data_IF_845403718837
#
_entry.id   IF_845403718837
#
_cell.length_a   1.000
_cell.length_b   1.000
_cell.length_c   1.000
_cell.angle_alpha   90.00
_cell.angle_beta   90.00
_cell.angle_gamma   90.00
#
_symmetry.space_group_name_H-M   'P 1'
#
loop_
_entity.id
_entity.type
_entity.pdbx_description
1 polymer ?
#
# COMPACT_ATOMS: atom_id res chain seq x y z
N UNK A 1 11.39 -32.07 16.52
CA UNK A 1 9.97 -31.39 15.89
C UNK A 1 10.64 -30.19 15.35
N UNK A 2 11.24 -29.88 14.60
CA UNK A 2 11.97 -28.25 14.12
C UNK A 2 10.58 -27.42 14.30
N UNK A 3 10.67 -26.34 15.62
CA UNK A 3 10.04 -25.24 15.11
C UNK A 3 10.25 -24.49 14.05
N UNK A 4 9.30 -24.32 12.87
CA UNK A 4 9.43 -23.30 11.79
C UNK A 4 8.86 -21.97 12.45
N UNK A 5 10.03 -21.30 12.27
CA UNK A 5 9.87 -19.96 12.82
C UNK A 5 8.77 -19.19 11.82
N UNK A 6 7.52 -18.47 12.28
CA UNK A 6 6.73 -17.90 11.90
C UNK A 6 7.36 -16.89 11.47
N UNK A 7 7.87 -16.65 10.18
CA UNK A 7 8.52 -15.22 9.63
C UNK A 7 7.39 -13.89 9.87
N UNK A 8 7.27 -13.41 10.93
CA UNK A 8 5.93 -11.96 11.37
C UNK A 8 6.30 -11.05 10.10
N UNK A 9 5.74 -10.76 9.26
CA UNK A 9 6.28 -10.41 7.96
C UNK A 9 5.26 -9.11 7.89
N UNK A 10 5.25 -7.90 8.54
CA UNK A 10 4.34 -6.98 8.19
C UNK A 10 4.65 -6.15 6.61
N UNK A 11 3.19 -6.15 6.12
CA UNK A 11 3.15 -6.14 4.70
C UNK A 11 2.63 -4.66 4.74
N UNK A 12 2.52 -4.03 3.63
CA UNK A 12 2.04 -2.84 3.32
C UNK A 12 0.46 -3.04 3.06
N UNK A 13 -0.51 -2.35 3.96
CA UNK A 13 -2.00 -2.35 3.96
C UNK A 13 -2.28 -2.03 2.39
N UNK A 14 -3.12 -1.96 1.76
CA UNK A 14 -3.46 -1.35 0.25
C UNK A 14 -4.43 -0.13 0.45
N UNK A 15 -4.50 0.22 1.85
CA UNK A 15 -5.46 1.38 1.90
C UNK A 15 -3.99 2.74 2.32
N UNK A 16 -2.47 1.90 2.76
CA UNK A 16 -1.54 2.91 2.61
C UNK A 16 -0.96 2.86 1.14
N UNK A 17 -0.64 1.74 0.46
CA UNK A 17 -0.57 1.91 -1.03
C UNK A 17 -1.25 3.02 -1.90
N UNK A 18 -3.01 2.85 -2.11
CA UNK A 18 -3.60 3.99 -2.35
C UNK A 18 -3.53 5.00 -1.32
N UNK A 19 -3.08 5.24 -0.76
CA UNK A 19 -2.88 6.60 0.44
C UNK A 19 -1.29 7.30 -0.53
N UNK A 20 -0.94 6.45 -0.35
CA UNK A 20 0.36 7.08 -1.32
C UNK A 20 0.14 7.17 -2.78
N UNK A 21 -0.36 6.80 -3.83
CA UNK A 21 -0.92 7.23 -4.81
C UNK A 21 -1.77 8.78 -4.47
N UNK A 22 -2.86 8.70 -4.10
CA UNK A 22 -3.39 10.19 -3.53
C UNK A 22 -2.44 11.25 -3.51
N UNK A 23 -1.79 10.73 -2.57
CA UNK A 23 -0.43 11.92 -1.91
C UNK A 23 0.34 12.14 -3.22
N UNK A 24 1.07 11.33 -4.02
CA UNK A 24 1.97 11.79 -5.34
C UNK A 24 0.91 12.47 -5.92
N UNK A 25 -0.31 12.23 -6.79
CA UNK A 25 -1.21 13.07 -7.52
C UNK A 25 -1.69 14.72 -6.77
N UNK A 26 -1.79 14.62 -5.49
CA UNK A 26 -2.00 15.69 -5.06
C UNK A 26 -0.86 16.55 -4.84
N UNK A 27 0.67 16.12 -4.59
CA UNK A 27 1.90 16.62 -4.14
C UNK A 27 2.60 17.09 -5.41
N UNK A 28 2.38 16.65 -6.66
CA UNK A 28 2.93 16.67 -7.67
C UNK A 28 3.24 18.74 -8.27
N UNK A 29 4.80 18.75 -8.23
CA UNK A 29 5.06 19.67 -9.17
C UNK A 29 4.51 20.09 -10.05
N UNK A 30 4.42 19.27 -10.78
CA UNK A 30 3.60 19.34 -12.50
C UNK A 30 2.20 18.75 -12.36
N UNK A 31 1.07 19.95 -12.34
CA UNK A 31 -0.47 19.48 -12.41
C UNK A 31 -0.96 18.84 -13.06
N UNK A 32 -1.56 17.32 -12.21
CA UNK A 32 -2.46 16.62 -13.45
C UNK A 32 -3.55 16.77 -13.70
N UNK A 33 -4.46 16.89 -14.26
CA UNK A 33 -5.71 17.25 -14.87
C UNK A 33 -6.79 15.67 -13.57
N UNK A 34 -8.02 16.58 -13.39
CA UNK A 34 -8.30 15.81 -12.47
C UNK A 34 -9.30 14.42 -13.12
N UNK A 35 -9.51 14.40 -14.32
CA UNK A 35 -9.60 13.00 -15.01
C UNK A 35 -8.63 12.11 -14.97
N UNK A 36 -7.18 12.93 -15.08
CA UNK A 36 -5.98 11.44 -15.26
C UNK A 36 -5.62 10.87 -13.69
N UNK A 37 -6.06 11.97 -12.79
CA UNK A 37 -5.79 11.13 -11.52
C UNK A 37 -7.41 10.87 -11.39
N UNK A 38 -7.99 10.35 -11.54
CA UNK A 38 -9.08 9.53 -10.90
C UNK A 38 -8.82 8.35 -11.97
N UNK A 39 -8.51 8.21 -13.53
CA UNK A 39 -8.02 7.39 -14.04
C UNK A 39 -7.20 6.08 -13.60
N UNK A 40 -5.75 7.20 -12.91
CA UNK A 40 -4.88 6.60 -12.06
C UNK A 40 -5.06 5.96 -10.68
N UNK A 41 -5.85 6.22 -10.70
CA UNK A 41 -6.68 6.17 -8.92
C UNK A 41 -7.05 4.67 -9.05
N UNK A 42 -8.10 4.70 -10.26
CA UNK A 42 -9.19 2.80 -10.74
C UNK A 42 -8.24 2.61 -11.22
N UNK A 43 -6.93 2.79 -11.89
CA UNK A 43 -6.14 1.52 -12.59
C UNK A 43 -5.12 0.72 -11.35
N UNK A 44 -4.84 2.20 -10.35
CA UNK A 44 -4.09 1.23 -9.39
C UNK A 44 -5.02 0.55 -8.75
N UNK A 45 -6.08 1.21 -8.35
CA UNK A 45 -7.07 -0.16 -7.49
C UNK A 45 -6.94 -1.76 -8.62
N UNK A 46 -7.53 -1.72 -9.60
CA UNK A 46 -7.50 -2.71 -10.45
C UNK A 46 -6.15 -3.38 -10.16
N UNK A 47 -5.15 -2.72 -10.11
CA UNK A 47 -3.49 -3.81 -9.83
C UNK A 47 -4.00 -4.27 -8.52
N UNK A 48 -4.39 -3.42 -7.17
CA UNK A 48 -4.25 -3.86 -6.01
C UNK A 48 -5.39 -5.55 -5.74
N UNK A 49 -6.94 -5.46 -7.02
CA UNK A 49 -7.66 -6.35 -6.83
C UNK A 49 -7.24 -7.51 -7.70
N UNK A 50 -6.05 -7.31 -8.75
CA UNK A 50 -5.90 -8.36 -9.92
C UNK A 50 -5.46 -9.53 -8.86
N UNK A 51 -6.49 -10.82 -9.74
CA UNK A 51 -6.75 -12.48 -9.27
C UNK A 51 -5.32 -12.96 -9.29
N UNK A 52 -4.54 -12.63 -10.83
CA UNK A 52 -3.07 -13.49 -10.48
C UNK A 52 -2.61 -12.32 -11.96
N UNK A 53 -1.36 -12.74 -11.99
CA UNK A 53 -0.17 -12.19 -12.12
C UNK A 53 -0.03 -11.48 -13.87
N UNK A 54 -0.74 -12.09 -14.93
CA UNK A 54 -1.46 -11.76 -16.36
C UNK A 54 -2.27 -10.38 -16.21
N UNK A 55 -3.26 -10.40 -15.23
CA UNK A 55 -4.35 -9.38 -15.07
C UNK A 55 -3.33 -8.44 -14.21
N UNK A 56 -2.50 -8.16 -13.12
CA UNK A 56 -1.96 -7.29 -12.71
C UNK A 56 -1.42 -6.57 -14.17
N UNK A 57 -0.03 -7.18 -14.66
CA UNK A 57 0.49 -6.98 -16.17
C UNK A 57 -0.12 -6.34 -17.17
N UNK A 58 -1.80 -6.34 -17.58
CA UNK A 58 -2.41 -6.40 -17.85
C UNK A 58 -3.47 -4.45 -17.95
N UNK A 59 -3.07 -4.94 -16.82
CA UNK A 59 -3.24 -3.32 -15.82
C UNK A 59 -2.90 -2.48 -15.45
N UNK A 60 -1.69 -3.06 -15.19
CA UNK A 60 -0.68 -2.05 -15.38
C UNK A 60 -0.13 -1.44 -16.28
N UNK A 61 0.08 -2.17 -17.87
CA UNK A 61 0.12 -1.94 -18.99
C UNK A 61 -0.43 -0.61 -19.52
N UNK A 62 -2.43 -0.67 -19.04
CA UNK A 62 -3.29 0.17 -19.34
C UNK A 62 -3.31 1.73 -18.73
N UNK A 63 -2.88 1.32 -17.29
CA UNK A 63 -2.63 2.69 -16.36
C UNK A 63 -1.18 3.15 -17.02
N UNK A 64 -0.47 2.45 -17.35
CA UNK A 64 1.05 3.53 -17.89
C UNK A 64 0.99 3.61 -18.99
N UNK A 65 -0.08 3.01 -20.16
CA UNK A 65 -0.32 3.69 -21.51
C UNK A 65 -0.97 5.21 -21.21
N UNK A 66 -2.19 5.27 -20.23
CA UNK A 66 -2.87 6.49 -20.05
C UNK A 66 -1.80 7.64 -19.10
N UNK A 67 -1.10 7.34 -18.42
CA UNK A 67 -0.33 7.94 -17.44
C UNK A 67 0.91 8.45 -18.15
N UNK A 68 1.57 7.81 -19.19
CA UNK A 68 2.69 7.89 -19.56
C UNK A 68 2.88 9.49 -20.79
N UNK A 69 1.50 9.89 -20.98
CA UNK A 69 1.55 11.20 -21.83
C UNK A 69 1.04 12.55 -21.13
N UNK A 70 0.61 11.79 -20.06
CA UNK A 70 -0.19 12.64 -19.16
C UNK A 70 0.14 13.36 -17.41
N UNK A 71 1.21 12.21 -17.25
CA UNK A 71 1.29 11.75 -15.99
C UNK A 71 2.69 11.21 -15.83
N UNK A 72 3.86 11.09 -16.34
CA UNK A 72 4.73 10.25 -17.00
C UNK A 72 5.91 10.31 -15.62
N UNK A 73 5.84 11.53 -14.73
CA UNK A 73 6.12 11.80 -13.60
C UNK A 73 5.75 11.05 -12.30
N UNK A 74 4.37 10.90 -12.07
CA UNK A 74 3.72 9.86 -11.45
C UNK A 74 3.89 8.34 -11.72
N UNK A 75 3.90 7.45 -13.31
CA UNK A 75 4.02 6.85 -13.25
C UNK A 75 5.49 6.33 -12.79
N UNK A 76 6.85 7.48 -12.88
CA UNK A 76 7.99 6.97 -12.55
C UNK A 76 8.16 6.64 -11.23
N UNK A 77 7.31 7.72 -10.27
CA UNK A 77 7.18 7.99 -8.85
C UNK A 77 6.68 6.22 -8.47
N UNK A 78 5.34 5.43 -8.89
CA UNK A 78 4.89 4.11 -8.53
C UNK A 78 5.84 3.45 -8.93
N UNK A 79 5.90 3.27 -10.36
CA UNK A 79 7.63 2.31 -10.62
C UNK A 79 8.38 2.19 -9.36
N UNK A 80 9.21 3.20 -9.03
CA UNK A 80 10.30 3.27 -7.89
C UNK A 80 9.66 3.33 -6.68
N UNK A 81 8.41 3.30 -5.89
CA UNK A 81 8.25 3.32 -4.91
C UNK A 81 6.67 2.41 -4.77
N UNK A 82 6.08 2.24 -5.34
CA UNK A 82 5.06 0.89 -5.45
C UNK A 82 4.67 0.01 -6.00
N UNK A 83 5.21 -0.26 -7.42
CA UNK A 83 5.34 -1.67 -8.43
C UNK A 83 6.68 -1.72 -8.05
N UNK A 84 7.87 -1.98 -7.48
CA UNK A 84 9.12 -2.33 -6.74
C UNK A 84 9.06 -2.94 -5.29
N UNK A 85 7.41 -2.79 -4.98
CA UNK A 85 6.96 -3.40 -3.86
C UNK A 85 5.53 -3.88 -4.11
N UNK A 86 5.22 -4.35 -5.43
CA UNK A 86 4.39 -5.11 -5.34
C UNK A 86 3.87 -6.04 -4.50
N UNK A 87 4.22 -7.24 -4.01
CA UNK A 87 4.09 -8.27 -2.98
C UNK A 87 3.87 -7.82 -1.77
N UNK A 88 4.21 -6.50 -1.66
CA UNK A 88 3.17 -6.10 -0.02
C UNK A 88 2.05 -5.56 -0.14
N UNK A 89 1.24 -5.29 -1.76
CA UNK A 89 0.08 -4.73 -1.62
C UNK A 89 -0.77 -5.78 -2.38
N UNK A 90 0.10 -6.40 -3.69
CA UNK A 90 -1.32 -6.43 -5.00
C UNK A 90 -1.85 -8.02 -4.49
N UNK A 91 -2.88 -8.45 -4.89
CA UNK A 91 -3.75 -9.58 -4.05
C UNK A 91 -2.97 -10.68 -4.49
N UNK A 92 -2.87 -10.16 -5.76
CA UNK A 92 -1.91 -11.84 -6.53
C UNK A 92 -0.93 -11.94 -5.86
N UNK A 93 -0.25 -11.44 -5.91
CA UNK A 93 1.26 -11.75 -5.19
C UNK A 93 1.51 -11.78 -3.54
N UNK A 94 0.40 -11.56 -2.34
CA UNK A 94 0.29 -12.06 -1.38
C UNK A 94 0.11 -12.84 -1.27
N UNK A 95 -0.17 -14.34 -1.81
CA UNK A 95 -0.55 -16.05 -1.89
C UNK A 95 0.29 -16.51 -1.03
N UNK A 96 1.60 -16.02 -0.20
CA UNK A 96 2.27 -16.91 0.93
C UNK A 96 2.59 -15.90 2.27
N UNK A 97 1.42 -15.39 2.73
CA UNK A 97 1.75 -15.07 4.18
C UNK A 97 0.40 -15.04 4.85
N UNK A 98 0.23 -15.24 5.54
CA UNK A 98 -1.03 -15.30 6.86
C UNK A 98 -1.42 -13.95 6.97
N UNK A 99 -2.21 -13.42 6.38
CA UNK A 99 -2.68 -12.47 6.36
C UNK A 99 -3.76 -12.41 7.67
N UNK A 100 -3.34 -12.24 9.04
CA UNK A 100 -4.53 -11.44 10.09
C UNK A 100 -5.87 -10.74 9.45
N UNK A 101 -6.68 -11.42 9.25
CA UNK A 101 -7.76 -10.59 8.47
C UNK A 101 -8.01 -9.00 8.70
N UNK A 102 -7.37 -8.06 7.85
CA UNK A 102 -7.98 -6.99 7.54
C UNK A 102 -8.84 -6.02 7.04
N UNK A 103 -10.13 -7.45 7.06
CA UNK A 103 -11.44 -7.00 7.16
C UNK A 103 -11.94 -6.17 8.22
N UNK A 104 -11.77 -5.15 8.52
CA UNK A 104 -12.33 -4.04 9.03
C UNK A 104 -11.63 -2.25 8.73
N UNK A 105 -12.02 -1.97 8.05
CA UNK A 105 -11.48 -0.48 7.20
C UNK A 105 -11.11 0.61 8.27
N UNK A 106 -12.50 0.28 9.36
CA UNK A 106 -11.62 1.07 10.72
C UNK A 106 -11.12 1.00 11.49
N UNK A 107 -10.55 -0.39 12.29
CA UNK A 107 -9.41 -0.13 12.72
C UNK A 107 -7.53 0.39 12.84
N UNK A 108 -7.36 0.02 11.30
CA UNK A 108 -5.80 0.68 11.20
C UNK A 108 -6.01 1.96 11.08
N UNK A 109 -6.88 2.49 10.39
CA UNK A 109 -6.60 4.27 10.39
C UNK A 109 -7.44 4.70 11.66
N UNK A 110 -8.53 3.86 12.44
CA UNK A 110 -8.69 4.95 13.91
C UNK A 110 -7.77 4.49 14.77
N UNK A 111 -7.05 3.28 14.74
CA UNK A 111 -5.85 2.82 15.59
C UNK A 111 -4.57 3.82 14.93
N UNK A 112 -4.40 4.15 14.04
CA UNK A 112 -3.24 4.75 13.55
C UNK A 112 -3.28 5.91 13.94
N UNK A 113 -4.56 6.86 13.92
CA UNK A 113 -5.02 8.22 14.04
C UNK A 113 -5.24 8.48 15.63
N UNK A 114 -5.21 7.45 16.34
CA UNK A 114 -5.51 7.28 17.80
C UNK A 114 -4.21 7.67 18.04
N UNK A 115 -2.92 6.77 18.08
CA UNK A 115 -2.03 6.38 18.16
C UNK A 115 -0.59 7.78 18.06
N UNK A 116 -1.33 8.37 16.58
CA UNK A 116 -0.48 9.74 16.45
C UNK A 116 -2.02 11.05 17.16
N UNK A 117 -2.13 10.82 17.79
CA UNK A 117 -2.97 12.01 18.66
C UNK A 117 -2.55 11.75 19.91
N UNK A 118 -2.40 10.45 20.32
CA UNK A 118 -2.00 10.21 21.70
C UNK A 118 -0.80 9.79 22.24
N UNK A 119 -0.13 9.94 21.44
CA UNK A 119 1.54 9.93 20.99
C UNK A 119 2.16 11.35 20.61
N UNK A 120 1.28 12.42 20.11
CA UNK A 120 1.68 13.97 19.69
C UNK A 120 2.79 13.53 18.88
N UNK A 121 3.69 12.93 18.22
CA UNK A 121 4.48 12.57 17.39
C UNK A 121 4.36 11.70 16.08
N UNK A 122 4.75 11.59 15.24
CA UNK A 122 4.37 10.81 14.09
C UNK A 122 5.72 9.38 14.13
N UNK A 123 5.25 8.69 15.17
CA UNK A 123 6.09 7.16 15.45
C UNK A 123 5.53 6.26 14.11
N UNK A 124 6.53 5.41 13.61
CA UNK A 124 5.96 4.89 12.22
C UNK A 124 5.48 3.15 13.41
N UNK A 125 4.70 2.38 12.96
CA UNK A 125 3.52 1.72 13.53
C UNK A 125 4.69 0.33 13.97
N UNK A 126 5.80 0.02 13.33
CA UNK A 126 6.79 -1.02 13.85
C UNK A 126 7.20 -0.33 14.96
N UNK A 127 7.50 0.72 15.79
CA UNK A 127 8.10 0.93 17.52
C UNK A 127 6.95 1.05 17.62
N UNK A 128 5.91 0.49 17.48
CA UNK A 128 4.70 0.73 18.68
C UNK A 128 3.96 -0.96 18.74
N UNK A 129 4.16 -1.41 17.64
CA UNK A 129 4.05 -3.16 17.77
C UNK A 129 5.11 -3.71 18.35
N UNK A 130 6.42 -3.32 18.52
CA UNK A 130 7.71 -3.61 19.38
C UNK A 130 7.16 -3.28 20.44
N UNK A 131 6.58 -2.00 21.10
CA UNK A 131 6.76 -1.89 22.48
C UNK A 131 5.17 -2.77 23.22
N UNK A 132 4.49 -2.90 22.15
CA UNK A 132 3.24 -3.42 22.43
C UNK A 132 4.03 -5.30 22.90
N UNK A 133 4.52 -5.78 22.22
CA UNK A 133 5.13 -7.05 22.24
C UNK A 133 6.18 -7.13 23.57
N UNK A 134 6.71 -6.15 24.08
CA UNK A 134 7.92 -6.04 25.29
C UNK A 134 6.79 -5.77 25.94
N UNK A 135 5.65 -4.96 26.55
CA UNK A 135 5.10 -5.19 27.80
C UNK A 135 4.01 -6.27 27.62
N UNK A 136 4.28 -7.30 27.16
CA UNK A 136 3.32 -8.85 27.68
C UNK A 136 4.47 -9.10 28.57
N UNK A 137 4.18 -9.33 29.86
CA UNK A 137 4.84 -10.70 30.54
C UNK A 137 4.31 -11.56 29.83
N UNK A 138 5.66 -12.59 29.96
CA UNK A 138 5.86 -14.13 30.08
C UNK A 138 4.60 -14.66 30.70
#
# INVERSE_FOLDING_TARGET
MRLTSVLLQVILCQFDALKYVRLVLARGKVRVPDDVKLDIEHGFRALMGARHNRAFEFEYWRLALHARSKASHVLASLDKNRISCKEMWASCYRRRHVTASNTTTSRVESNQSYLKRTLGRKTRIDRCVTAIWRSTPS
#
